data_IF_750878304755
#
_entry.id   IF_750878304755
#
_cell.length_a   1.000
_cell.length_b   1.000
_cell.length_c   1.000
_cell.angle_alpha   90.00
_cell.angle_beta   90.00
_cell.angle_gamma   90.00
#
_symmetry.space_group_name_H-M   'P 1'
#
loop_
_entity.id
_entity.type
_entity.pdbx_description
1 polymer ?
#
# COMPACT_ATOMS: atom_id res chain seq x y z
N UNK A 1 14.27 -2.31 38.38
CA UNK A 1 15.07 -0.76 37.52
C UNK A 1 15.66 -1.13 36.81
N UNK A 2 15.33 -1.00 35.32
CA UNK A 2 14.76 -0.21 34.49
C UNK A 2 14.58 -1.58 33.22
N UNK A 3 13.45 -1.68 33.11
CA UNK A 3 12.80 -1.80 31.73
C UNK A 3 12.36 -0.72 31.13
N UNK A 4 12.64 -0.19 29.67
CA UNK A 4 12.88 0.61 28.71
C UNK A 4 14.12 0.85 28.03
N UNK A 5 13.96 0.41 26.55
CA UNK A 5 13.30 0.46 25.48
C UNK A 5 13.54 -0.87 24.49
N UNK A 6 13.14 -2.19 24.66
CA UNK A 6 13.36 -2.56 22.89
C UNK A 6 11.44 -1.82 22.21
N UNK A 7 11.79 -0.78 21.66
CA UNK A 7 10.86 -0.37 20.94
C UNK A 7 10.80 -1.70 19.48
N UNK A 8 9.94 -2.77 19.67
CA UNK A 8 9.80 -3.85 18.98
C UNK A 8 9.47 -3.49 17.24
N UNK A 9 10.13 -3.16 17.08
CA UNK A 9 10.50 -2.71 15.37
C UNK A 9 9.46 -3.08 14.44
N UNK A 10 7.81 -2.25 14.62
CA UNK A 10 6.80 -2.94 13.82
C UNK A 10 7.10 -3.90 12.36
N UNK A 11 7.04 -4.60 11.86
CA UNK A 11 7.28 -5.48 10.71
C UNK A 11 6.54 -4.85 9.52
N UNK A 12 6.88 -3.99 8.84
CA UNK A 12 6.36 -3.35 7.46
C UNK A 12 5.65 -4.46 6.70
N UNK A 13 5.48 -5.52 6.93
CA UNK A 13 4.58 -6.22 6.44
C UNK A 13 3.02 -6.16 6.95
N UNK A 14 3.12 -6.00 8.25
CA UNK A 14 1.75 -5.35 9.08
C UNK A 14 1.33 -4.39 8.20
N UNK A 15 1.82 -3.14 7.90
CA UNK A 15 1.26 -2.15 6.89
C UNK A 15 1.05 -2.21 5.71
N UNK A 16 1.87 -3.43 5.04
CA UNK A 16 1.65 -3.34 3.79
C UNK A 16 2.07 -4.81 3.17
N UNK A 17 1.27 -5.78 3.29
CA UNK A 17 0.80 -7.35 3.81
C UNK A 17 1.43 -7.41 2.39
N UNK A 18 0.83 -7.00 0.86
CA UNK A 18 1.71 -7.18 -0.74
C UNK A 18 2.81 -6.79 -0.89
N UNK A 19 3.58 -6.52 0.29
CA UNK A 19 5.57 -6.75 0.14
C UNK A 19 5.82 -7.80 -0.38
N UNK A 20 5.12 -8.55 0.35
CA UNK A 20 5.89 -10.57 0.29
C UNK A 20 4.78 -11.14 -0.62
N UNK A 21 5.11 -12.07 -1.20
CA UNK A 21 4.53 -12.96 -1.73
C UNK A 21 3.86 -14.06 -0.75
N UNK A 22 2.50 -14.53 -0.45
CA UNK A 22 1.87 -15.36 0.35
C UNK A 22 2.55 -16.91 0.35
N UNK A 23 3.10 -17.23 -0.99
CA UNK A 23 3.78 -18.62 -0.63
C UNK A 23 5.03 -18.32 -0.51
N UNK A 24 5.92 -17.27 -0.54
CA UNK A 24 7.05 -17.18 -0.03
C UNK A 24 7.46 -16.90 1.27
N UNK A 25 6.00 -16.41 1.50
CA UNK A 25 6.31 -16.29 3.33
C UNK A 25 5.40 -17.22 4.04
N UNK A 26 4.66 -17.96 3.53
CA UNK A 26 4.23 -19.25 4.17
C UNK A 26 5.51 -20.27 4.25
N UNK A 27 6.69 -20.72 3.23
CA UNK A 27 7.88 -21.24 2.76
C UNK A 27 8.45 -21.10 4.08
N UNK A 28 8.88 -19.57 3.97
CA UNK A 28 9.04 -19.17 5.74
C UNK A 28 8.67 -19.38 6.87
N UNK A 29 7.81 -19.52 7.10
CA UNK A 29 6.99 -19.64 8.24
C UNK A 29 7.10 -21.79 8.63
N UNK A 30 6.54 -22.36 7.30
CA UNK A 30 6.82 -23.88 8.01
C UNK A 30 7.79 -24.56 7.44
N UNK A 31 8.64 -24.00 6.50
CA UNK A 31 10.13 -24.28 6.06
C UNK A 31 9.84 -25.41 4.65
N UNK A 32 7.59 -25.11 4.19
CA UNK A 32 7.75 -25.74 3.25
C UNK A 32 6.63 -25.01 2.23
N UNK A 33 6.40 -25.36 1.21
CA UNK A 33 5.25 -24.68 0.09
C UNK A 33 3.67 -25.23 0.39
N UNK A 34 3.61 -24.41 1.51
CA UNK A 34 1.94 -24.71 1.93
C UNK A 34 1.13 -24.31 0.51
N UNK A 35 0.16 -24.60 -0.33
CA UNK A 35 -0.83 -24.02 -0.96
C UNK A 35 -1.58 -23.39 -0.30
N UNK A 36 -2.45 -22.04 -1.02
CA UNK A 36 -2.98 -21.36 0.11
C UNK A 36 -4.45 -21.78 0.39
N UNK A 37 -4.69 -22.80 -0.66
CA UNK A 37 -6.03 -24.05 -0.28
C UNK A 37 -6.03 -24.73 1.32
N UNK A 38 -4.18 -25.22 1.34
CA UNK A 38 -4.56 -26.01 2.69
C UNK A 38 -4.27 -24.78 4.15
N UNK A 39 -3.84 -23.66 3.73
CA UNK A 39 -4.50 -22.38 4.55
C UNK A 39 -5.36 -22.57 4.91
N UNK A 40 -6.57 -22.03 3.83
CA UNK A 40 -7.85 -21.61 4.45
C UNK A 40 -8.39 -23.19 4.85
N UNK A 41 -7.99 -24.27 4.66
CA UNK A 41 -8.95 -25.35 4.49
C UNK A 41 -8.42 -26.15 6.30
N UNK A 42 -7.02 -25.50 6.33
CA UNK A 42 -6.56 -25.90 7.73
C UNK A 42 -6.29 -25.04 8.44
N UNK A 43 -6.45 -23.82 7.99
CA UNK A 43 -6.15 -22.30 9.24
C UNK A 43 -7.00 -22.61 10.47
N UNK A 44 -5.65 -22.06 11.31
CA UNK A 44 -6.29 -21.65 12.68
C UNK A 44 -7.54 -20.84 12.33
N UNK A 45 -8.33 -20.74 13.26
CA UNK A 45 -9.52 -19.70 13.10
C UNK A 45 -9.67 -18.05 13.24
N UNK A 46 -8.23 -18.47 14.03
CA UNK A 46 -7.83 -16.70 13.78
C UNK A 46 -7.22 -15.97 12.67
N UNK A 47 -7.07 -16.50 12.27
CA UNK A 47 -6.24 -16.53 10.85
C UNK A 47 -7.91 -15.33 9.82
N UNK A 48 -8.73 -16.72 9.67
CA UNK A 48 -10.23 -16.46 8.72
C UNK A 48 -10.77 -15.42 10.03
N UNK A 49 -11.17 -15.64 10.82
CA UNK A 49 -11.83 -14.51 11.66
C UNK A 49 -11.27 -13.14 11.69
N UNK A 50 -9.84 -12.86 11.76
CA UNK A 50 -9.17 -11.79 11.28
C UNK A 50 -9.49 -11.30 9.91
N UNK A 51 -9.50 -12.03 8.59
CA UNK A 51 -9.58 -11.66 7.46
C UNK A 51 -11.33 -11.14 7.40
N UNK A 52 -12.19 -12.02 8.25
CA UNK A 52 -13.71 -11.55 8.01
C UNK A 52 -14.07 -10.37 8.80
N UNK A 53 -12.99 -9.69 9.84
CA UNK A 53 -13.28 -8.37 10.50
C UNK A 53 -12.23 -7.64 9.35
N UNK A 54 -11.34 -8.06 8.98
CA UNK A 54 -10.67 -6.70 7.47
C UNK A 54 -11.50 -6.59 6.18
N UNK A 55 -11.86 -7.86 5.92
CA UNK A 55 -13.42 -7.44 4.85
C UNK A 55 -14.31 -6.54 5.30
N UNK A 56 -14.78 -6.49 6.05
CA UNK A 56 -15.84 -5.82 7.07
C UNK A 56 -15.85 -4.68 7.27
N UNK A 57 -14.39 -4.19 7.49
CA UNK A 57 -14.44 -3.04 7.82
C UNK A 57 -14.14 -2.52 6.51
N UNK A 58 -13.48 -2.82 5.47
CA UNK A 58 -13.46 -2.63 3.81
C UNK A 58 -14.72 -2.57 3.24
N UNK A 59 -15.80 -3.03 3.36
CA UNK A 59 -17.26 -2.84 3.27
C UNK A 59 -17.72 -1.79 3.83
N UNK A 60 -18.00 -1.82 5.10
CA UNK A 60 -19.01 -0.58 5.45
C UNK A 60 -17.76 0.41 5.88
N UNK A 61 -16.71 0.44 4.93
CA UNK A 61 -15.51 1.80 5.31
C UNK A 61 -15.52 2.45 6.71
N UNK A 62 -15.56 1.46 8.08
CA UNK A 62 -15.05 1.19 9.07
C UNK A 62 -13.23 1.44 9.24
N UNK A 63 -12.78 2.09 10.25
CA UNK A 63 -11.73 1.65 10.30
C UNK A 63 -11.15 0.42 10.88
N UNK A 64 -9.90 0.01 10.24
CA UNK A 64 -9.43 -1.26 10.55
C UNK A 64 -8.18 -1.42 11.60
N UNK A 65 -7.79 -1.59 12.80
CA UNK A 65 -6.90 -1.31 13.49
C UNK A 65 -6.33 -3.33 13.80
N UNK A 66 -5.14 -2.84 12.67
CA UNK A 66 -4.45 -3.86 12.67
C UNK A 66 -3.73 -5.13 13.98
N UNK A 67 -3.92 -5.95 13.82
CA UNK A 67 -3.10 -7.20 14.89
C UNK A 67 -1.45 -6.72 15.08
N UNK A 68 -1.00 -7.04 16.26
CA UNK A 68 0.67 -7.21 16.29
C UNK A 68 1.31 -8.15 15.73
N UNK A 69 0.80 -9.50 14.92
CA UNK A 69 1.03 -10.64 14.78
C UNK A 69 1.27 -10.21 13.00
N UNK A 70 2.44 -10.35 12.85
CA UNK A 70 3.02 -10.35 11.52
C UNK A 70 2.00 -10.92 10.60
N UNK A 71 2.23 -12.61 11.09
CA UNK A 71 1.89 -13.65 10.07
C UNK A 71 0.23 -14.01 10.09
N UNK A 72 -0.76 -13.21 11.21
CA UNK A 72 -2.32 -12.88 11.27
C UNK A 72 -2.23 -11.90 10.10
N UNK A 73 -1.49 -10.44 10.20
CA UNK A 73 -1.57 -9.43 8.66
C UNK A 73 -1.47 -10.13 7.71
N UNK A 74 -0.74 -10.50 7.54
CA UNK A 74 -0.28 -11.24 6.05
C UNK A 74 -1.49 -12.75 5.64
N UNK A 75 -1.44 -13.01 6.00
CA UNK A 75 -2.95 -13.86 6.15
C UNK A 75 -3.97 -13.84 5.96
N UNK A 76 -4.44 -12.64 6.62
CA UNK A 76 -5.71 -12.42 6.78
C UNK A 76 -5.89 -11.35 5.47
N UNK A 77 -4.89 -10.55 5.09
CA UNK A 77 -4.77 -9.87 3.67
C UNK A 77 -5.27 -10.68 2.51
N UNK A 78 -4.20 -11.99 2.66
CA UNK A 78 -4.75 -12.57 1.20
C UNK A 78 -6.17 -13.21 1.30
N UNK A 79 -6.28 -13.35 2.35
CA UNK A 79 -7.63 -14.52 2.48
C UNK A 79 -8.58 -13.20 2.10
N UNK A 80 -8.78 -11.88 2.70
CA UNK A 80 -9.64 -10.95 2.08
C UNK A 80 -9.74 -10.80 0.79
N UNK A 81 -8.40 -10.59 0.00
CA UNK A 81 -8.26 -10.48 -1.33
C UNK A 81 -9.44 -11.64 -2.07
N UNK A 82 -8.91 -12.91 -1.44
CA UNK A 82 -9.89 -14.14 -2.38
C UNK A 82 -11.19 -14.44 -1.60
N UNK A 83 -11.86 -13.80 -0.62
CA UNK A 83 -12.49 -13.92 0.07
C UNK A 83 -13.87 -13.16 -0.93
N UNK A 84 -13.01 -11.97 -0.92
CA UNK A 84 -13.76 -10.48 -1.97
C UNK A 84 -13.91 -10.81 -3.88
N UNK A 85 -12.80 -11.23 -3.97
CA UNK A 85 -13.11 -11.94 -5.25
C UNK A 85 -14.08 -13.32 -5.55
N UNK A 86 -14.59 -13.88 -4.77
CA UNK A 86 -14.90 -15.09 -4.67
C UNK A 86 -16.58 -14.09 -4.73
N UNK A 87 -16.71 -13.24 -3.72
CA UNK A 87 -17.92 -12.82 -3.72
C UNK A 87 -18.77 -11.94 -4.91
N UNK A 88 -17.36 -11.76 -5.64
CA UNK A 88 -17.88 -10.80 -7.18
C UNK A 88 -16.77 -9.58 -7.17
N UNK A 89 -16.91 -9.29 -8.52
CA UNK A 89 -16.23 -8.08 -8.82
C UNK A 89 -16.34 -6.62 -8.36
N UNK A 90 -17.27 -6.26 -7.84
CA UNK A 90 -18.16 -5.17 -6.69
C UNK A 90 -17.13 -5.35 -5.36
N UNK A 91 -17.49 -6.37 -4.30
CA UNK A 91 -17.09 -6.02 -3.58
C UNK A 91 -14.94 -6.30 -3.41
N UNK A 92 -14.55 -6.86 -4.70
CA UNK A 92 -13.50 -7.37 -4.67
C UNK A 92 -12.58 -6.06 -4.98
N UNK A 93 -12.87 -4.89 -5.90
CA UNK A 93 -13.05 -3.49 -6.18
C UNK A 93 -13.00 -2.90 -4.75
N UNK A 94 -14.17 -2.72 -4.48
CA UNK A 94 -14.09 -2.05 -3.17
C UNK A 94 -13.10 -2.33 -1.93
N UNK A 95 -13.13 -3.62 -1.53
CA UNK A 95 -11.90 -4.29 -0.97
C UNK A 95 -10.37 -3.56 -1.13
N UNK A 96 -10.39 -3.78 -2.56
CA UNK A 96 -9.02 -3.00 -2.56
C UNK A 96 -8.59 -1.56 -2.92
N UNK A 97 -9.97 -1.08 -3.18
CA UNK A 97 -10.07 0.49 -2.93
C UNK A 97 -9.47 1.14 -1.47
N UNK A 98 -9.55 0.05 -0.42
CA UNK A 98 -10.34 0.65 0.88
C UNK A 98 -8.89 0.07 1.16
N UNK A 99 -8.15 -0.98 1.07
CA UNK A 99 -6.42 -1.37 1.08
C UNK A 99 -5.35 -0.92 0.66
N UNK A 100 -5.81 0.02 -0.80
CA UNK A 100 -4.86 0.93 -1.18
C UNK A 100 -5.09 2.13 -0.46
N UNK A 101 -6.06 2.95 -0.23
CA UNK A 101 -6.37 3.56 0.45
C UNK A 101 -5.39 3.57 1.75
N UNK A 102 -5.71 2.47 2.70
CA UNK A 102 -5.04 2.47 3.92
C UNK A 102 -3.57 2.67 3.52
N UNK A 103 -3.01 1.71 2.47
CA UNK A 103 -1.80 1.84 2.22
C UNK A 103 -0.82 3.77 2.31
N UNK A 104 -1.86 4.14 1.47
CA UNK A 104 -1.64 5.51 1.13
C UNK A 104 -1.43 6.90 2.64
N UNK A 105 -2.29 6.20 3.37
CA UNK A 105 -2.18 7.09 4.97
C UNK A 105 -0.94 6.12 5.56
N UNK A 106 -0.73 5.21 5.61
CA UNK A 106 0.64 4.82 6.44
C UNK A 106 1.56 5.61 5.40
N UNK A 107 1.29 5.69 4.24
CA UNK A 107 2.42 6.33 3.16
C UNK A 107 2.95 7.62 3.67
N UNK A 108 1.90 8.05 3.85
CA UNK A 108 2.22 9.61 4.73
C UNK A 108 2.87 9.97 6.32
N UNK A 109 2.63 8.97 7.39
CA UNK A 109 2.83 8.77 8.43
C UNK A 109 4.80 8.23 8.55
N UNK A 110 4.70 7.19 6.97
CA UNK A 110 6.15 7.04 6.97
C UNK A 110 7.27 7.78 6.47
N UNK A 111 8.75 7.41 6.68
CA UNK A 111 9.95 7.99 6.69
C UNK A 111 9.85 7.86 4.64
N UNK A 112 10.89 8.63 4.30
CA UNK A 112 10.94 8.32 3.16
C UNK A 112 12.13 7.27 3.17
N UNK A 113 12.70 6.72 3.14
CA UNK A 113 13.01 5.49 2.94
C UNK A 113 12.36 4.31 2.90
N UNK A 114 11.54 4.16 3.76
CA UNK A 114 10.27 3.08 3.37
C UNK A 114 9.10 3.23 2.46
N UNK A 115 8.91 4.90 2.13
CA UNK A 115 8.38 4.84 1.39
C UNK A 115 9.39 4.61 -0.11
N UNK A 116 10.53 4.80 -0.45
CA UNK A 116 11.47 4.20 -1.53
C UNK A 116 11.60 2.70 -1.22
N UNK A 117 11.45 2.00 -0.20
CA UNK A 117 11.13 0.26 -0.32
C UNK A 117 10.01 -0.25 -0.54
N UNK A 118 8.95 0.32 -0.24
CA UNK A 118 7.41 0.19 -0.66
C UNK A 118 7.30 0.55 -2.23
N UNK A 119 7.70 1.56 -2.92
CA UNK A 119 7.53 1.58 -4.13
C UNK A 119 9.03 0.35 -4.96
N UNK A 120 9.65 0.37 -4.50
CA UNK A 120 10.98 -0.59 -4.72
C UNK A 120 10.08 -2.52 -4.79
N UNK A 121 9.16 -2.52 -3.91
CA UNK A 121 8.40 -3.63 -3.82
C UNK A 121 7.27 -3.45 -4.64
N UNK A 122 7.21 -2.82 -5.80
CA UNK A 122 5.94 -2.87 -6.41
C UNK A 122 6.76 -2.31 -7.59
N UNK A 123 7.88 -2.69 -7.99
CA UNK A 123 8.67 -2.59 -9.22
C UNK A 123 8.62 -1.10 -9.38
N UNK A 124 8.37 0.03 -8.81
CA UNK A 124 8.38 1.47 -9.23
C UNK A 124 9.79 2.25 -8.55
N UNK A 125 10.05 2.51 -9.90
CA UNK A 125 11.56 3.38 -9.64
C UNK A 125 10.93 4.72 -8.86
N UNK A 126 11.65 5.02 -7.67
CA UNK A 126 11.43 6.38 -6.52
C UNK A 126 12.64 6.97 -6.28
N UNK A 127 13.16 7.84 -6.10
CA UNK A 127 14.43 7.98 -5.41
C UNK A 127 14.17 9.06 -4.50
N UNK A 128 14.94 9.37 -3.02
CA UNK A 128 14.45 10.36 -2.39
C UNK A 128 15.90 11.00 -2.38
N UNK A 129 15.62 12.49 -2.79
CA UNK A 129 16.73 13.74 -2.84
C UNK A 129 17.34 13.80 -1.43
N UNK A 130 16.60 14.41 -0.30
CA UNK A 130 16.96 14.31 0.90
C UNK A 130 17.94 13.82 1.58
N UNK A 131 18.31 14.93 2.28
CA UNK A 131 19.50 14.12 3.47
C UNK A 131 19.22 14.11 4.85
N UNK A 132 19.56 13.05 6.21
CA UNK A 132 19.12 13.20 7.24
C UNK A 132 18.97 14.46 7.60
N UNK A 133 19.94 15.31 7.27
CA UNK A 133 20.50 17.37 7.85
C UNK A 133 19.12 18.07 6.52
N UNK A 134 18.65 17.32 5.88
CA UNK A 134 18.28 18.37 4.63
C UNK A 134 17.08 17.77 3.71
N UNK A 135 15.81 17.92 4.42
CA UNK A 135 15.09 17.07 3.55
C UNK A 135 14.12 17.85 2.73
N UNK A 136 14.66 18.70 2.51
CA UNK A 136 14.08 19.49 1.41
C UNK A 136 14.25 18.79 -0.03
N UNK A 137 15.17 18.38 -0.23
CA UNK A 137 16.01 17.88 -2.00
C UNK A 137 15.81 18.98 -3.05
N UNK A 138 15.23 18.99 -4.02
CA UNK A 138 15.51 19.39 -4.91
C UNK A 138 14.53 20.99 -4.36
N UNK A 139 15.01 22.20 -4.67
CA UNK A 139 14.69 23.41 -4.39
C UNK A 139 14.51 24.47 -5.60
N UNK A 140 13.34 24.42 -5.50
CA UNK A 140 12.37 25.63 -6.69
C UNK A 140 11.93 26.53 -6.23
N UNK A 141 12.98 27.68 -6.68
CA UNK A 141 12.23 29.22 -6.58
C UNK A 141 10.96 29.56 -7.14
N UNK A 142 9.54 29.68 -6.56
CA UNK A 142 8.34 29.69 -7.36
C UNK A 142 8.12 31.13 -7.24
N UNK A 143 8.62 32.48 -6.52
CA UNK A 143 8.43 33.35 -6.25
C UNK A 143 9.48 34.03 -5.57
N UNK A 144 8.64 35.32 -5.30
CA UNK A 144 9.36 36.66 -4.17
C UNK A 144 8.38 37.05 -2.87
N UNK A 145 8.98 36.92 -2.38
CA UNK A 145 7.59 37.57 -1.37
C UNK A 145 7.99 39.36 -1.27
N UNK A 146 6.86 39.78 -1.35
CA UNK A 146 6.57 41.02 -2.00
C UNK A 146 6.92 41.86 -0.92
N UNK A 147 7.01 41.56 0.35
CA UNK A 147 7.32 42.09 1.79
C UNK A 147 8.50 42.24 2.28
N UNK A 148 8.95 40.92 2.38
CA UNK A 148 10.46 40.59 3.22
C UNK A 148 11.68 40.35 1.77
N UNK A 149 11.41 40.56 0.63
CA UNK A 149 11.86 40.28 -0.75
C UNK A 149 12.83 38.81 -0.64
N UNK A 150 12.18 37.92 -0.05
CA UNK A 150 13.19 36.48 0.35
C UNK A 150 12.17 35.93 -0.86
N UNK A 151 13.11 34.65 -1.64
CA UNK A 151 12.70 33.57 -2.74
C UNK A 151 11.47 32.78 -1.27
N UNK A 152 10.55 32.34 -2.04
CA UNK A 152 9.34 31.87 -1.88
C UNK A 152 10.02 29.84 -2.71
N UNK A 153 10.71 29.22 -1.57
CA UNK A 153 11.29 28.23 -2.16
C UNK A 153 10.38 27.00 -1.86
N UNK A 154 10.00 25.95 -2.87
CA UNK A 154 9.65 25.31 -2.97
C UNK A 154 10.21 23.79 -2.49
N UNK A 155 9.89 22.88 -2.18
CA UNK A 155 10.69 21.37 -1.60
C UNK A 155 10.45 20.35 -2.56
N UNK A 156 10.62 19.56 -3.74
CA UNK A 156 10.52 18.32 -3.85
C UNK A 156 11.60 17.17 -3.40
N UNK A 157 11.05 16.28 -2.28
CA UNK A 157 11.58 14.74 -1.95
C UNK A 157 12.04 14.36 -2.32
N UNK A 158 11.34 13.87 -3.59
CA UNK A 158 11.26 12.70 -4.26
C UNK A 158 11.42 12.73 -6.16
N UNK A 159 11.70 11.76 -6.58
CA UNK A 159 11.94 11.74 -8.32
C UNK A 159 11.87 10.75 -8.77
N UNK A 160 10.73 10.42 -9.59
CA UNK A 160 10.06 9.47 -10.71
C UNK A 160 10.56 9.77 -12.26
N UNK A 161 11.18 8.74 -12.68
CA UNK A 161 11.10 8.69 -14.12
C UNK A 161 10.12 9.71 -14.76
N UNK A 162 10.21 10.11 -15.96
CA UNK A 162 8.88 9.98 -16.51
C UNK A 162 7.84 9.17 -17.24
N UNK A 163 8.62 8.44 -17.48
CA UNK A 163 7.64 7.22 -17.80
C UNK A 163 6.72 6.07 -16.57
N UNK A 164 7.91 6.10 -16.16
CA UNK A 164 7.06 5.64 -14.41
C UNK A 164 5.87 6.27 -14.11
N UNK A 165 5.94 8.07 -13.70
CA UNK A 165 5.18 8.78 -13.87
C UNK A 165 3.65 8.19 -14.67
N UNK A 166 3.71 8.48 -15.77
CA UNK A 166 2.59 8.43 -17.05
C UNK A 166 2.23 7.31 -16.76
N UNK A 167 2.89 5.92 -16.34
CA UNK A 167 2.10 4.90 -15.93
C UNK A 167 1.20 4.69 -14.68
N UNK A 168 1.27 5.52 -13.93
CA UNK A 168 1.11 5.31 -12.61
C UNK A 168 -0.08 6.68 -12.43
N UNK A 169 0.01 7.53 -13.08
CA UNK A 169 -1.23 8.72 -13.26
C UNK A 169 -1.97 8.49 -14.30
N UNK A 170 -2.25 7.47 -14.88
CA UNK A 170 -3.52 6.80 -15.66
C UNK A 170 -4.86 7.56 -15.41
N UNK A 171 -4.86 7.19 -14.36
CA UNK A 171 -6.43 7.46 -13.17
C UNK A 171 -6.65 8.53 -12.91
N UNK A 172 -5.66 9.11 -12.65
CA UNK A 172 -5.87 10.38 -11.91
C UNK A 172 -5.05 11.70 -12.99
N UNK A 173 -5.44 11.56 -14.02
CA UNK A 173 -5.51 12.72 -15.20
C UNK A 173 -6.51 13.57 -15.27
N UNK A 174 -7.58 12.92 -14.62
CA UNK A 174 -9.05 13.95 -14.28
C UNK A 174 -8.56 15.06 -13.80
N UNK A 175 -7.84 14.87 -12.58
CA UNK A 175 -7.06 16.26 -11.85
C UNK A 175 -6.28 17.20 -12.35
N UNK A 176 -6.63 18.53 -12.82
CA UNK A 176 -5.56 19.29 -13.36
C UNK A 176 -4.07 18.92 -13.08
N UNK A 177 -4.07 18.89 -11.75
CA UNK A 177 -2.32 19.00 -11.12
C UNK A 177 -1.45 17.49 -11.59
N UNK A 178 -2.11 16.67 -11.78
CA UNK A 178 -1.46 15.12 -11.98
C UNK A 178 -0.99 14.97 -13.39
N UNK A 179 -1.72 16.53 -14.44
CA UNK A 179 -1.30 16.80 -16.13
C UNK A 179 0.41 16.71 -15.96
N UNK A 180 1.14 16.00 -16.94
CA UNK A 180 2.73 15.94 -16.92
C UNK A 180 3.12 17.71 -17.21
N UNK A 181 2.11 18.07 -17.80
CA UNK A 181 2.62 19.75 -18.03
C UNK A 181 2.50 20.60 -17.27
N UNK A 182 1.84 20.05 -15.96
CA UNK A 182 1.74 20.82 -14.76
C UNK A 182 2.45 20.36 -13.82
N UNK A 183 3.67 19.55 -13.76
CA UNK A 183 4.75 18.75 -13.08
C UNK A 183 6.09 19.80 -13.50
N UNK A 184 6.86 19.66 -12.09
CA UNK A 184 8.43 20.16 -12.28
C UNK A 184 8.67 18.72 -12.98
N UNK A 185 9.62 19.34 -14.03
CA UNK A 185 10.59 18.46 -14.95
C UNK A 185 11.69 18.78 -15.23
N UNK A 186 12.97 17.74 -15.07
CA UNK A 186 13.96 18.45 -15.32
C UNK A 186 14.79 16.80 -15.35
N UNK A 187 16.18 17.07 -16.43
CA UNK A 187 16.83 15.80 -16.35
C UNK A 187 16.15 14.26 -16.64
N UNK A 188 14.70 14.40 -17.18
CA UNK A 188 13.63 12.92 -17.30
C UNK A 188 13.04 12.60 -16.27
N UNK A 189 13.21 13.42 -15.32
CA UNK A 189 12.02 12.82 -14.17
C UNK A 189 11.22 14.19 -13.85
N UNK A 190 9.87 13.71 -13.26
CA UNK A 190 9.15 13.99 -12.15
C UNK A 190 9.08 15.09 -10.78
N UNK A 191 9.47 15.55 -10.73
CA UNK A 191 9.94 15.92 -8.93
C UNK A 191 8.55 16.15 -8.11
N UNK A 192 8.85 15.18 -6.94
CA UNK A 192 7.62 15.03 -6.36
C UNK A 192 7.20 14.92 -4.45
N UNK A 193 6.93 16.04 -3.89
CA UNK A 193 6.15 16.37 -2.95
C UNK A 193 5.98 14.30 -2.18
N UNK A 194 5.95 14.29 -0.64
CA UNK A 194 5.79 12.97 0.15
C UNK A 194 4.32 12.95 -0.56
N UNK A 195 3.30 14.05 -0.70
CA UNK A 195 2.23 13.69 -0.28
C UNK A 195 2.01 13.09 -2.05
N UNK A 196 2.35 13.23 -3.37
CA UNK A 196 2.43 13.50 -4.23
C UNK A 196 3.05 12.11 -4.78
N UNK A 197 4.26 11.59 -4.12
CA UNK A 197 5.00 10.33 -4.30
C UNK A 197 4.20 9.46 -3.47
N UNK A 198 3.30 9.47 -2.39
CA UNK A 198 2.41 8.58 -1.72
C UNK A 198 1.03 7.92 -2.40
N UNK A 199 0.23 9.48 -3.14
CA UNK A 199 -0.83 9.04 -4.05
C UNK A 199 -0.56 8.23 -5.69
N UNK A 200 0.54 8.84 -5.97
CA UNK A 200 1.26 7.59 -7.19
C UNK A 200 1.24 6.10 -6.32
N UNK A 201 2.01 6.01 -5.76
CA UNK A 201 1.93 4.75 -5.13
C UNK A 201 0.64 3.99 -4.99
N UNK A 202 -0.55 4.85 -4.18
CA UNK A 202 -1.48 4.17 -4.38
C UNK A 202 -1.84 3.48 -5.39
N UNK A 203 -1.99 4.42 -6.37
CA UNK A 203 -2.36 3.46 -7.81
C UNK A 203 -1.70 2.47 -8.10
N UNK A 204 -0.14 2.48 -7.97
CA UNK A 204 0.49 0.95 -8.19
C UNK A 204 -0.08 0.22 -7.54
N UNK A 205 -0.04 0.80 -5.65
CA UNK A 205 -0.65 -0.58 -4.99
C UNK A 205 -1.86 -1.38 -5.57
N UNK A 206 -3.09 -0.63 -6.04
CA UNK A 206 -4.40 -0.47 -6.45
C UNK A 206 -3.77 -1.27 -7.55
N UNK A 207 -2.87 -1.77 -8.75
CA UNK A 207 -2.70 -2.10 -9.99
C UNK A 207 -1.87 -3.75 -9.65
N UNK A 208 -1.52 -3.77 -8.58
CA UNK A 208 -0.51 -4.66 -7.82
C UNK A 208 -1.44 -5.93 -6.99
N UNK A 209 -2.49 -5.12 -6.73
CA UNK A 209 -3.64 -5.66 -5.64
C UNK A 209 -4.75 -6.40 -7.00
N UNK A 210 -4.82 -5.65 -7.73
CA UNK A 210 -5.98 -6.38 -8.86
C UNK A 210 -5.39 -7.34 -10.00
N UNK A 211 -4.00 -7.69 -9.46
CA UNK A 211 -3.16 -8.26 -10.15
C UNK A 211 -3.04 -9.96 -9.72
N UNK A 212 -2.95 -9.71 -8.05
CA UNK A 212 -2.60 -10.43 -6.99
C UNK A 212 -3.56 -11.72 -6.95
N UNK A 213 -4.71 -11.61 -7.45
CA UNK A 213 -5.69 -13.14 -7.66
C UNK A 213 -5.20 -14.16 -8.65
N UNK A 214 -5.49 -15.49 -8.27
CA UNK A 214 -5.63 -16.23 -9.57
C UNK A 214 -7.39 -16.93 -9.25
N UNK A 215 -7.44 -17.22 -10.19
CA UNK A 215 -8.86 -17.40 -11.45
C UNK A 215 -9.42 -18.24 -10.08
N UNK A 216 -10.05 -17.99 -8.93
CA UNK A 216 -9.86 -19.48 -7.90
C UNK A 216 -11.57 -19.57 -7.99
N UNK A 217 -12.23 -19.69 -9.41
CA UNK A 217 -13.73 -20.27 -9.49
C UNK A 217 -14.20 -21.81 -9.54
N UNK A 218 -12.71 -22.51 -8.32
CA UNK A 218 -13.07 -23.89 -8.49
C UNK A 218 -13.04 -24.59 -6.88
N UNK A 219 -13.12 -23.54 -5.79
CA UNK A 219 -12.94 -23.57 -4.75
C UNK A 219 -13.65 -23.66 -3.52
N UNK A 220 -14.12 -25.18 -2.82
CA UNK A 220 -15.34 -24.47 -1.90
C UNK A 220 -15.22 -23.84 -0.64
N UNK A 221 -15.15 -22.45 -1.09
CA UNK A 221 -15.57 -21.33 -0.12
C UNK A 221 -16.99 -20.78 0.28
N UNK A 222 -17.98 -21.81 0.00
CA UNK A 222 -19.72 -21.31 -0.46
C UNK A 222 -20.45 -21.22 1.85
N UNK A 223 -19.60 -21.84 1.98
CA UNK A 223 -19.53 -21.93 3.72
C UNK A 223 -19.29 -20.53 4.36
N UNK A 224 -17.77 -20.00 3.95
CA UNK A 224 -17.13 -18.73 4.32
C UNK A 224 -17.97 -17.40 3.90
N UNK A 225 -18.37 -17.82 2.37
CA UNK A 225 -19.22 -16.69 1.72
C UNK A 225 -20.38 -16.26 2.42
N UNK A 226 -21.06 -17.10 2.97
CA UNK A 226 -22.28 -17.19 3.99
C UNK A 226 -22.12 -16.33 4.68
N UNK A 227 -21.18 -16.64 5.34
CA UNK A 227 -21.19 -16.29 6.83
C UNK A 227 -20.12 -14.64 6.84
N UNK A 228 -19.77 -14.03 5.66
CA UNK A 228 -19.66 -12.70 5.56
C UNK A 228 -20.90 -11.80 4.96
N UNK A 229 -21.43 -12.60 3.87
CA UNK A 229 -22.50 -12.30 3.63
C UNK A 229 -23.81 -12.28 4.77
N UNK A 230 -23.87 -12.76 5.79
CA UNK A 230 -24.87 -13.06 6.86
C UNK A 230 -24.19 -11.80 7.68
N UNK A 231 -23.58 -10.86 7.94
CA UNK A 231 -23.28 -10.32 9.04
C UNK A 231 -22.81 -8.49 7.91
N UNK A 232 -23.32 -8.62 6.56
CA UNK A 232 -23.12 -7.53 5.96
C UNK A 232 -24.14 -6.50 6.32
#
# INVERSE_FOLDING_TARGET
MKSSDVIQKISPYIKYPFMVSLNEYMRKLYGSSVPITHIIEYCESKYLERAIVRVKSALKDLEYIPSTSESIEVSSFYIGLILTSALGKWYFRKYIDYESRKSYEYLLGDSEDNIVKVASSLGVQVEFLGSPNDKCGERVVVGTDLITSKPIVHCFQFRVPITTYLRGISKLTTEPKWKLVNQYLKNGYVYLGKREVSRLLQEFIKYKLLDTVPDLSNTKFEGYINEVLKNL
#
